data_IF_349131760479
#
_entry.id   IF_349131760479
#
_cell.length_a   1.000
_cell.length_b   1.000
_cell.length_c   1.000
_cell.angle_alpha   90.00
_cell.angle_beta   90.00
_cell.angle_gamma   90.00
#
_symmetry.space_group_name_H-M   'P 1'
#
loop_
_entity.id
_entity.type
_entity.pdbx_description
1 polymer ?
#
# COMPACT_ATOMS: atom_id res chain seq x y z
N UNK A 1 11.42 -21.43 6.47
CA UNK A 1 11.11 -19.74 5.75
C UNK A 1 9.77 -19.65 4.79
N UNK A 2 8.98 -19.25 5.65
CA UNK A 2 7.72 -19.23 5.26
C UNK A 2 7.29 -18.13 4.16
N UNK A 3 7.23 -18.32 3.01
CA UNK A 3 7.20 -17.80 1.54
C UNK A 3 5.96 -18.26 1.12
N UNK A 4 4.74 -17.44 1.44
CA UNK A 4 3.38 -17.43 0.76
C UNK A 4 2.95 -15.84 0.82
N UNK A 5 3.29 -15.66 0.15
CA UNK A 5 2.10 -14.71 -0.40
C UNK A 5 1.63 -13.34 0.20
N UNK A 6 2.29 -12.94 1.71
CA UNK A 6 2.54 -11.61 1.89
C UNK A 6 3.17 -10.84 1.00
N UNK A 7 2.23 -9.67 0.57
CA UNK A 7 2.24 -8.45 -0.45
C UNK A 7 3.75 -7.79 0.52
N UNK A 8 4.80 -8.33 0.53
CA UNK A 8 6.20 -7.69 0.28
C UNK A 8 6.27 -6.28 0.58
N UNK A 9 6.02 -5.74 1.18
CA UNK A 9 6.40 -3.96 0.93
C UNK A 9 7.79 -3.85 1.12
N UNK A 10 8.43 -3.21 0.57
CA UNK A 10 9.79 -2.75 1.06
C UNK A 10 9.88 -1.66 2.79
N UNK A 11 10.50 -2.09 3.01
CA UNK A 11 10.59 -1.09 4.61
C UNK A 11 10.39 0.06 4.42
N UNK A 12 10.63 0.62 3.43
CA UNK A 12 10.03 2.06 2.73
C UNK A 12 8.93 2.21 2.49
N UNK A 13 8.16 1.24 1.47
CA UNK A 13 6.70 1.46 1.85
C UNK A 13 5.66 0.94 2.85
N UNK A 14 6.31 0.22 3.51
CA UNK A 14 5.45 -0.10 5.03
C UNK A 14 5.53 1.33 6.09
N UNK A 15 7.14 1.98 6.11
CA UNK A 15 6.81 3.05 6.53
C UNK A 15 5.60 4.28 5.72
N UNK A 16 5.68 4.35 4.56
CA UNK A 16 5.26 5.04 3.98
C UNK A 16 3.19 4.51 4.20
N UNK A 17 2.64 3.21 3.98
CA UNK A 17 2.00 3.17 4.69
C UNK A 17 1.41 3.67 5.87
N UNK A 18 2.14 3.35 6.77
CA UNK A 18 1.75 3.67 8.42
C UNK A 18 1.66 4.93 8.36
N UNK A 19 2.23 5.93 8.18
CA UNK A 19 2.18 7.66 7.26
C UNK A 19 0.55 7.70 6.95
N UNK A 20 0.28 7.29 5.82
CA UNK A 20 -0.72 7.13 5.21
C UNK A 20 -2.00 7.22 5.82
N UNK A 21 -1.64 5.98 6.69
CA UNK A 21 -3.25 5.46 8.00
C UNK A 21 -3.15 6.40 8.31
N UNK A 22 -2.33 7.11 9.68
CA UNK A 22 -1.98 7.76 10.57
C UNK A 22 -2.66 9.38 10.32
N UNK A 23 -2.64 9.88 8.81
CA UNK A 23 -3.23 10.83 8.09
C UNK A 23 -4.86 10.75 8.26
N UNK A 24 -4.99 9.33 7.13
CA UNK A 24 -6.38 9.55 7.61
C UNK A 24 -7.31 9.08 8.71
N UNK A 25 -6.04 8.61 9.43
CA UNK A 25 -7.00 8.57 11.25
C UNK A 25 -7.16 10.02 11.56
N UNK A 26 -6.27 11.07 11.32
CA UNK A 26 -6.31 12.14 11.82
C UNK A 26 -7.25 12.92 11.13
N UNK A 27 -7.73 12.46 10.20
CA UNK A 27 -8.89 13.31 9.44
C UNK A 27 -10.30 12.80 9.82
N UNK A 28 -10.81 11.74 11.00
CA UNK A 28 -11.69 10.87 11.14
C UNK A 28 -11.46 9.76 10.81
N UNK A 29 -10.99 9.01 10.10
CA UNK A 29 -11.95 8.34 9.09
C UNK A 29 -10.87 6.80 10.00
N UNK A 30 -12.21 5.68 10.46
CA UNK A 30 -11.49 4.75 11.27
C UNK A 30 -10.50 3.77 10.59
N UNK A 31 -9.48 3.63 11.48
CA UNK A 31 -7.99 2.74 10.93
C UNK A 31 -8.30 1.86 10.00
N UNK A 32 -10.01 0.85 10.58
CA UNK A 32 -10.04 -0.31 9.58
C UNK A 32 -10.01 0.15 8.34
N UNK A 33 -10.96 1.15 7.78
CA UNK A 33 -11.26 1.39 6.55
C UNK A 33 -9.73 2.78 6.08
N UNK A 34 -8.88 3.23 6.78
CA UNK A 34 -7.62 3.71 6.58
C UNK A 34 -6.62 2.63 6.27
N UNK A 35 -7.01 1.40 6.62
CA UNK A 35 -6.27 0.41 6.29
C UNK A 35 -6.55 -0.23 4.36
N UNK A 36 -7.84 -0.44 4.48
CA UNK A 36 -8.29 -0.93 3.13
C UNK A 36 -7.92 -0.01 1.85
N UNK A 37 -8.50 1.50 1.98
CA UNK A 37 -8.07 2.30 1.17
C UNK A 37 -6.38 2.24 0.80
N UNK A 38 -5.62 2.42 1.96
CA UNK A 38 -4.35 2.04 1.67
C UNK A 38 -3.80 0.69 1.26
N UNK A 39 -4.28 -0.40 1.20
CA UNK A 39 -4.30 -1.68 0.85
C UNK A 39 -4.48 -1.58 -0.98
N UNK A 40 -5.71 -0.68 -1.36
CA UNK A 40 -6.05 -0.71 -2.48
C UNK A 40 -5.17 0.34 -3.38
N UNK A 41 -4.49 1.42 -2.76
CA UNK A 41 -3.74 2.06 -3.45
C UNK A 41 -2.23 1.47 -3.63
N UNK A 42 -1.75 0.20 -2.71
CA UNK A 42 -0.72 -0.45 -3.34
C UNK A 42 -0.76 -1.08 -3.97
N UNK A 43 -2.04 -1.84 -4.15
CA UNK A 43 -2.19 -2.64 -5.53
C UNK A 43 -2.72 -2.07 -6.48
N UNK A 44 -2.90 -0.64 -7.02
CA UNK A 44 -3.28 0.22 -7.34
C UNK A 44 -1.79 0.12 -8.33
N UNK A 45 -1.31 1.16 -7.67
CA UNK A 45 0.27 1.55 -7.81
C UNK A 45 1.17 0.48 -8.17
N UNK A 46 1.31 -1.09 -7.84
CA UNK A 46 1.87 -2.04 -8.20
C UNK A 46 0.95 -2.01 -9.84
N UNK A 47 0.26 -2.46 -9.68
CA UNK A 47 -0.31 -2.57 -11.40
C UNK A 47 0.39 -1.41 -12.56
N UNK A 48 0.01 -0.38 -11.99
CA UNK A 48 0.41 0.70 -13.10
C UNK A 48 2.22 0.62 -12.83
N UNK A 49 2.66 -0.16 -11.89
CA UNK A 49 4.37 -0.22 -11.69
C UNK A 49 4.56 -0.72 -13.25
N UNK A 50 4.10 -2.10 -13.21
CA UNK A 50 4.23 -3.40 -13.90
C UNK A 50 3.67 -2.90 -15.43
N UNK A 51 2.37 -2.26 -15.66
CA UNK A 51 2.22 -1.53 -17.34
C UNK A 51 3.10 -0.16 -17.73
N UNK A 52 3.96 0.17 -16.78
CA UNK A 52 4.57 1.30 -17.58
C UNK A 52 6.55 0.46 -18.03
N UNK A 53 6.28 -0.60 -18.04
CA UNK A 53 7.76 -1.26 -18.23
C UNK A 53 7.30 -1.96 -19.83
N UNK A 54 6.15 -2.58 -20.39
CA UNK A 54 6.02 -2.77 -21.34
C UNK A 54 5.73 -1.73 -22.51
N UNK A 55 6.08 -0.53 -22.26
CA UNK A 55 6.03 0.58 -23.18
C UNK A 55 7.41 1.44 -23.97
N UNK A 56 8.29 0.53 -23.93
CA UNK A 56 9.45 1.43 -24.44
C UNK A 56 10.42 -0.07 -25.68
#
# INVERSE_FOLDING_TARGET
MYNDALIELTHEQQQEAVEKIMKLVATGIPHKEAIVIIAEQLREQREQTKNQKSGK
#
